data_IF_153315775849
#
_entry.id   IF_153315775849
#
_cell.length_a   1.000
_cell.length_b   1.000
_cell.length_c   1.000
_cell.angle_alpha   90.00
_cell.angle_beta   90.00
_cell.angle_gamma   90.00
#
_symmetry.space_group_name_H-M   'P 1'
#
loop_
_entity.id
_entity.type
_entity.pdbx_description
1 polymer ?
#
# COMPACT_ATOMS: atom_id res chain seq x y z
N UNK A 1 14.59 18.79 9.28
CA UNK A 1 12.93 18.06 8.54
C UNK A 1 11.93 18.04 9.52
N UNK A 2 10.94 18.39 9.08
CA UNK A 2 9.52 17.69 9.98
C UNK A 2 9.01 16.53 8.97
N UNK A 3 8.71 15.37 10.21
CA UNK A 3 8.27 14.24 10.00
C UNK A 3 7.04 14.09 9.33
N UNK A 4 6.72 13.53 8.18
CA UNK A 4 5.31 13.51 7.77
C UNK A 4 4.30 13.07 8.39
N UNK A 5 3.42 12.52 8.50
CA UNK A 5 1.97 11.91 9.12
C UNK A 5 1.47 11.44 7.17
N UNK A 6 1.44 10.11 7.30
CA UNK A 6 1.05 9.12 6.21
C UNK A 6 0.10 8.31 6.67
N UNK A 7 -1.37 8.20 6.42
CA UNK A 7 -2.33 7.52 7.19
C UNK A 7 -2.40 6.31 6.11
N UNK A 8 -2.56 5.74 6.97
CA UNK A 8 -2.39 4.09 6.63
C UNK A 8 -3.83 4.05 6.63
N UNK A 9 -3.85 3.40 5.10
CA UNK A 9 -4.81 2.95 4.49
C UNK A 9 -6.12 4.11 4.26
N UNK A 10 -5.86 5.41 4.77
CA UNK A 10 -6.53 6.30 5.11
C UNK A 10 -6.97 6.72 6.15
N UNK A 11 -7.55 7.46 6.84
CA UNK A 11 -7.81 7.35 8.26
C UNK A 11 -9.04 6.54 8.35
N UNK A 12 -7.92 5.12 8.67
CA UNK A 12 -9.10 3.80 8.76
C UNK A 12 -9.69 3.47 10.40
N UNK A 13 -9.33 4.45 11.31
CA UNK A 13 -10.28 4.62 12.60
C UNK A 13 -11.44 4.77 12.40
N UNK A 14 -11.50 6.29 11.57
CA UNK A 14 -12.58 7.14 11.41
C UNK A 14 -13.44 6.53 10.33
N UNK A 15 -13.25 5.54 9.10
CA UNK A 15 -13.91 5.67 8.02
C UNK A 15 -13.47 4.15 7.70
N UNK A 16 -14.31 3.66 6.50
CA UNK A 16 -13.42 2.08 6.47
C UNK A 16 -12.06 2.56 5.63
N UNK A 17 -11.50 1.56 5.98
CA UNK A 17 -10.10 1.34 5.51
C UNK A 17 -9.98 1.57 3.48
N UNK A 18 -9.09 1.73 2.84
CA UNK A 18 -9.39 1.59 1.63
C UNK A 18 -10.22 2.36 1.01
N UNK A 19 -10.69 3.38 1.19
CA UNK A 19 -12.14 3.75 0.94
C UNK A 19 -11.67 5.48 0.14
N UNK A 20 -12.40 6.37 -0.62
CA UNK A 20 -12.05 7.66 -1.21
C UNK A 20 -12.70 8.26 0.41
N UNK A 21 -13.74 7.86 0.98
CA UNK A 21 -14.01 8.19 2.42
C UNK A 21 -12.80 8.53 3.20
N UNK A 22 -12.23 7.31 3.17
CA UNK A 22 -11.17 7.61 4.30
C UNK A 22 -10.18 8.39 3.98
N UNK A 23 -9.63 8.51 2.77
CA UNK A 23 -8.33 9.34 1.84
C UNK A 23 -8.88 10.40 2.41
N UNK A 24 -10.17 10.89 1.94
CA UNK A 24 -10.34 12.15 2.05
C UNK A 24 -10.41 13.25 3.74
N UNK A 25 -10.71 11.77 4.39
CA UNK A 25 -10.90 11.87 6.26
C UNK A 25 -9.29 11.96 6.51
N UNK A 26 -8.68 11.67 6.30
CA UNK A 26 -6.85 11.82 6.40
C UNK A 26 -6.64 13.44 6.23
N UNK A 27 -6.87 13.50 5.09
CA UNK A 27 -6.33 14.79 4.33
C UNK A 27 -7.13 16.07 5.55
N UNK A 28 -8.45 15.69 5.46
CA UNK A 28 -9.68 16.89 6.40
C UNK A 28 -8.85 16.84 7.75
N UNK A 29 -8.09 16.00 8.05
CA UNK A 29 -7.62 15.98 9.62
C UNK A 29 -5.84 16.25 9.55
N UNK A 30 -5.12 16.67 8.78
CA UNK A 30 -4.35 17.05 8.58
C UNK A 30 -2.75 16.12 7.90
N UNK A 31 -3.12 15.04 7.50
CA UNK A 31 -2.63 14.03 7.07
C UNK A 31 -1.56 14.62 6.10
N UNK A 32 -0.57 14.22 5.97
CA UNK A 32 0.42 14.75 4.84
C UNK A 32 0.59 13.94 3.75
N UNK A 33 -0.37 12.64 3.73
CA UNK A 33 -0.22 11.93 2.31
C UNK A 33 -1.17 10.79 2.73
N UNK A 34 -1.56 9.53 2.15
CA UNK A 34 -2.12 8.28 2.49
C UNK A 34 -1.23 7.26 1.88
N UNK A 35 -1.53 5.87 2.69
CA UNK A 35 -1.29 4.98 2.48
C UNK A 35 -2.27 4.17 1.81
N UNK A 36 -2.04 3.13 0.71
CA UNK A 36 -3.20 2.57 0.08
C UNK A 36 -2.73 1.32 -0.66
N UNK A 37 -3.37 0.43 -1.09
CA UNK A 37 -3.31 -0.60 -1.18
C UNK A 37 -3.58 -1.81 -2.24
N UNK A 38 -2.71 -1.33 -3.72
CA UNK A 38 -3.82 -1.64 -5.08
C UNK A 38 -3.55 -3.44 -5.26
N UNK A 39 -4.67 -3.76 -5.53
CA UNK A 39 -4.71 -5.44 -6.23
C UNK A 39 -5.41 -5.23 -7.86
N UNK A 40 -5.22 -6.25 -8.52
CA UNK A 40 -5.69 -6.46 -9.81
C UNK A 40 -7.17 -7.54 -9.86
N UNK A 41 -7.88 -7.07 -10.14
CA UNK A 41 -9.17 -8.15 -10.58
C UNK A 41 -9.14 -8.78 -11.22
N UNK A 42 -9.80 -9.59 -11.85
CA UNK A 42 -9.55 -10.77 -13.06
C UNK A 42 -9.59 -10.40 -14.06
N UNK A 43 -10.43 -9.12 -14.12
CA UNK A 43 -10.77 -8.54 -16.07
C UNK A 43 -9.68 -7.52 -16.10
N UNK A 44 -8.83 -7.49 -15.46
CA UNK A 44 -7.18 -6.81 -15.48
C UNK A 44 -7.70 -5.31 -14.69
N UNK A 45 -8.91 -5.09 -13.66
CA UNK A 45 -9.02 -3.57 -13.01
C UNK A 45 -8.35 -3.53 -11.99
N UNK A 46 -7.89 -2.29 -11.86
CA UNK A 46 -6.91 -1.69 -10.12
C UNK A 46 -7.66 -1.46 -9.10
N UNK A 47 -7.89 -2.05 -8.15
CA UNK A 47 -8.66 -1.63 -6.89
C UNK A 47 -7.95 -1.68 -5.80
N UNK A 48 -8.59 -0.56 -5.02
CA UNK A 48 -7.67 0.05 -3.56
C UNK A 48 -8.10 -1.03 -2.68
N UNK A 49 -7.76 -1.96 -2.15
CA UNK A 49 -8.21 -3.12 -0.82
C UNK A 49 -6.93 -3.52 -0.44
N UNK A 50 -6.61 -3.87 0.93
CA UNK A 50 -5.53 -4.74 1.57
C UNK A 50 -5.84 -6.18 1.41
N UNK A 51 -6.86 -6.95 1.83
CA UNK A 51 -7.11 -8.31 1.74
C UNK A 51 -7.21 -8.82 0.45
N UNK A 52 -6.83 -10.33 0.42
CA UNK A 52 -6.79 -10.92 -0.98
C UNK A 52 -8.32 -11.50 -0.95
N UNK A 53 -9.13 -11.43 0.10
CA UNK A 53 -10.28 -12.01 0.23
C UNK A 53 -11.20 -10.40 0.80
N UNK A 54 -12.15 -10.84 0.81
CA UNK A 54 -13.33 -9.70 0.93
C UNK A 54 -14.61 -9.86 1.93
N UNK A 55 -14.30 -11.21 2.45
CA UNK A 55 -15.14 -11.05 3.82
C UNK A 55 -14.98 -10.66 4.71
N UNK A 56 -14.17 -9.64 5.14
CA UNK A 56 -14.29 -9.07 6.38
C UNK A 56 -14.74 -7.36 5.98
N UNK A 57 -15.07 -7.63 4.99
CA UNK A 57 -15.46 -5.83 4.84
C UNK A 57 -16.39 -5.96 3.77
N UNK A 58 -17.13 -7.01 3.59
CA UNK A 58 -18.69 -7.06 2.60
C UNK A 58 -19.10 -8.82 3.56
N UNK A 59 -20.77 -8.33 2.94
CA UNK A 59 -21.41 -9.38 2.99
C UNK A 59 -21.44 -11.06 2.47
N UNK A 60 -20.45 -11.51 1.36
CA UNK A 60 -19.83 -12.13 0.66
C UNK A 60 -18.41 -12.80 1.12
N UNK A 61 -18.24 -13.83 0.67
CA UNK A 61 -16.54 -14.24 0.83
C UNK A 61 -16.53 -14.66 -0.86
N UNK A 62 -15.02 -14.17 -1.21
CA UNK A 62 -14.53 -14.01 -2.45
C UNK A 62 -13.17 -13.11 -2.45
N UNK A 63 -12.30 -13.94 -3.53
CA UNK A 63 -11.13 -13.38 -3.91
C UNK A 63 -11.15 -12.07 -4.72
N UNK A 64 -10.30 -10.98 -4.69
CA UNK A 64 -10.64 -9.70 -5.30
C UNK A 64 -10.13 -10.55 -6.88
N UNK A 65 -8.73 -11.13 -6.89
CA UNK A 65 -8.31 -11.41 -8.24
C UNK A 65 -9.35 -12.67 -9.14
N UNK A 66 -10.26 -13.16 -8.64
CA UNK A 66 -11.21 -13.93 -9.06
C UNK A 66 -12.39 -13.07 -9.93
N UNK A 67 -12.47 -11.96 -9.27
CA UNK A 67 -13.74 -11.16 -9.46
C UNK A 67 -13.61 -10.27 -10.62
N UNK A 68 -14.85 -9.52 -10.93
CA UNK A 68 -14.79 -8.38 -11.92
C UNK A 68 -14.46 -7.13 -11.42
N UNK A 69 -14.31 -5.96 -12.07
CA UNK A 69 -14.37 -4.99 -11.44
C UNK A 69 -16.00 -4.48 -11.10
N UNK A 70 -17.08 -5.13 -12.27
CA UNK A 70 -18.33 -4.50 -12.53
C UNK A 70 -19.14 -4.89 -10.62
N UNK A 71 -18.49 -6.84 -10.72
CA UNK A 71 -19.17 -7.46 -9.65
C UNK A 71 -18.93 -6.71 -8.53
N UNK A 72 -17.60 -6.21 -8.13
CA UNK A 72 -16.80 -5.51 -6.49
C UNK A 72 -17.97 -4.64 -6.68
N UNK A 73 -18.15 -3.32 -7.56
CA UNK A 73 -18.84 -2.27 -7.65
C UNK A 73 -20.14 -2.19 -6.91
N UNK A 74 -20.45 -3.27 -7.26
CA UNK A 74 -21.86 -3.40 -6.99
C UNK A 74 -21.89 -3.89 -5.13
N UNK A 75 -20.66 -4.17 -4.78
CA UNK A 75 -20.77 -4.59 -3.05
C UNK A 75 -20.65 -3.35 -2.17
N UNK A 76 -20.74 -3.45 -1.60
CA UNK A 76 -21.03 -2.42 -0.24
C UNK A 76 -19.97 -2.59 0.51
N UNK A 77 -18.86 -1.77 1.04
CA UNK A 77 -17.24 -2.01 1.72
C UNK A 77 -17.31 -1.19 2.46
N UNK A 78 -18.71 -0.41 3.15
CA UNK A 78 -18.75 0.65 4.26
C UNK A 78 -19.23 -0.20 5.38
N UNK A 79 -20.49 -0.87 5.27
CA UNK A 79 -21.54 -0.78 6.27
C UNK A 79 -20.92 -1.81 7.39
N UNK A 80 -19.82 -2.68 7.25
CA UNK A 80 -18.51 -3.35 8.49
C UNK A 80 -18.08 -2.57 9.44
N UNK A 81 -17.71 -1.01 8.98
CA UNK A 81 -17.43 -0.27 9.48
C UNK A 81 -18.52 0.39 10.38
N UNK A 82 -20.12 0.87 9.95
CA UNK A 82 -20.53 1.75 10.50
C UNK A 82 -21.71 1.62 9.61
N UNK A 83 -23.19 2.08 10.31
CA UNK A 83 -24.17 2.38 9.41
C UNK A 83 -24.52 3.62 8.09
N UNK A 84 -23.62 4.45 9.01
CA UNK A 84 -23.34 5.71 8.44
C UNK A 84 -22.29 5.69 6.80
N UNK A 85 -21.17 4.31 6.98
CA UNK A 85 -20.64 4.28 5.63
C UNK A 85 -21.77 3.33 4.76
N UNK A 86 -23.08 2.97 5.01
CA UNK A 86 -23.41 2.06 3.36
C UNK A 86 -23.47 2.40 2.54
N UNK A 87 -23.33 1.69 1.22
CA UNK A 87 -23.68 1.99 -0.22
C UNK A 87 -21.41 2.36 -0.44
N UNK A 88 -21.08 2.78 0.84
CA UNK A 88 -19.45 3.05 0.05
C UNK A 88 -18.63 2.06 -1.12
N UNK A 89 -18.30 2.05 -1.73
CA UNK A 89 -17.93 1.51 -2.96
C UNK A 89 -16.23 1.78 -2.83
N UNK A 90 -15.63 0.04 -3.81
CA UNK A 90 -14.47 -0.26 -3.51
C UNK A 90 -14.17 0.87 -4.73
N UNK A 91 -12.93 1.74 -4.21
CA UNK A 91 -12.24 2.59 -5.31
C UNK A 91 -11.43 1.79 -5.87
N UNK A 92 -11.12 2.47 -7.13
CA UNK A 92 -10.33 2.03 -8.13
C UNK A 92 -9.28 2.67 -7.69
N UNK A 93 -8.09 2.28 -8.41
CA UNK A 93 -6.76 3.08 -8.48
C UNK A 93 -7.22 4.34 -8.83
N UNK A 94 -7.72 4.54 -10.55
CA UNK A 94 -8.00 6.19 -10.83
C UNK A 94 -8.66 7.01 -10.08
N UNK A 95 -9.91 6.52 -9.75
CA UNK A 95 -10.49 7.52 -8.43
C UNK A 95 -9.60 8.11 -7.37
N UNK A 96 -9.12 6.72 -6.99
CA UNK A 96 -7.97 7.40 -5.36
C UNK A 96 -7.02 8.56 -5.88
N UNK A 97 -6.13 8.36 -7.42
CA UNK A 97 -5.56 9.18 -7.73
C UNK A 97 -6.01 10.04 -7.50
N UNK A 98 -6.96 10.15 -8.64
CA UNK A 98 -7.97 11.71 -9.34
C UNK A 98 -8.20 12.30 -7.13
N UNK A 99 -8.77 11.50 -6.52
CA UNK A 99 -8.98 12.49 -5.39
C UNK A 99 -7.67 12.73 -5.18
N UNK A 100 -6.56 12.38 -4.63
CA UNK A 100 -5.25 12.84 -4.32
C UNK A 100 -4.67 13.74 -5.04
N UNK A 101 -4.82 13.91 -5.94
CA UNK A 101 -4.26 15.37 -6.96
C UNK A 101 -5.11 16.26 -6.75
N UNK A 102 -6.12 16.42 -5.83
CA UNK A 102 -7.28 17.94 -5.49
C UNK A 102 -6.27 18.11 -4.55
N UNK A 103 -5.84 17.04 -3.04
CA UNK A 103 -5.14 17.58 -2.19
C UNK A 103 -3.96 17.95 -2.28
N UNK A 104 -3.60 19.48 -2.17
CA UNK A 104 -2.43 20.37 -2.57
C UNK A 104 -1.69 19.29 -1.12
N UNK A 105 -0.38 18.87 -1.79
CA UNK A 105 1.17 18.40 -1.07
C UNK A 105 0.91 17.00 -0.71
N UNK A 106 -0.68 16.20 -1.07
CA UNK A 106 -0.46 15.00 -0.75
C UNK A 106 0.32 14.09 -1.40
N UNK A 107 0.86 13.16 -0.54
CA UNK A 107 1.98 12.30 -0.97
C UNK A 107 1.22 11.01 -0.91
N UNK A 108 1.17 10.05 -1.65
CA UNK A 108 1.20 8.51 -1.82
C UNK A 108 1.50 7.66 -1.49
N UNK A 109 1.63 6.83 -0.59
CA UNK A 109 2.40 5.45 -0.70
C UNK A 109 1.60 4.67 -0.93
N UNK A 110 1.55 3.96 -2.17
CA UNK A 110 1.02 2.68 -2.98
C UNK A 110 1.70 2.01 -2.91
N UNK A 111 0.95 1.02 -1.88
CA UNK A 111 1.58 -0.82 -2.02
C UNK A 111 1.08 -1.27 -3.28
N UNK A 112 2.01 -1.93 -3.95
CA UNK A 112 1.84 -3.22 -5.13
C UNK A 112 1.04 -4.66 -4.52
N UNK A 113 -0.16 -5.19 -3.97
CA UNK A 113 -0.48 -6.87 -3.63
C UNK A 113 0.13 -7.52 -4.40
N UNK A 114 1.05 -8.70 -3.99
CA UNK A 114 1.25 -9.37 -5.33
C UNK A 114 0.75 -11.14 -4.71
N UNK A 115 -0.19 -11.36 -5.76
CA UNK A 115 -0.45 -12.48 -5.87
C UNK A 115 0.77 -13.42 -6.69
N UNK A 116 0.96 -14.58 -6.49
CA UNK A 116 1.44 -15.48 -7.51
C UNK A 116 1.11 -15.49 -9.01
N UNK A 117 -0.26 -14.81 -9.05
CA UNK A 117 -0.93 -15.07 -10.30
C UNK A 117 -1.22 -14.00 -11.17
N UNK A 118 -0.39 -12.52 -10.94
CA UNK A 118 -0.16 -11.12 -11.15
C UNK A 118 -0.32 -11.44 -12.72
N UNK A 119 -1.06 -10.87 -13.32
CA UNK A 119 -0.49 -10.83 -14.96
C UNK A 119 0.50 -10.01 -15.17
N UNK A 120 1.57 -10.45 -15.97
CA UNK A 120 2.82 -9.43 -16.53
C UNK A 120 2.87 -7.94 -16.72
N UNK A 121 1.52 -7.66 -17.10
CA UNK A 121 0.78 -6.28 -17.05
C UNK A 121 0.70 -5.34 -15.93
N UNK A 122 0.46 -6.24 -14.55
CA UNK A 122 -0.23 -5.50 -13.78
C UNK A 122 0.79 -3.70 -13.39
N UNK A 123 1.88 -3.89 -13.14
CA UNK A 123 2.79 -2.92 -12.94
C UNK A 123 2.66 -1.92 -14.08
N UNK A 124 2.89 -1.95 -15.67
CA UNK A 124 2.48 -1.69 -16.80
C UNK A 124 1.37 -0.42 -16.19
N UNK A 125 -0.25 -1.76 -16.15
CA UNK A 125 -0.99 -0.82 -15.87
C UNK A 125 -1.46 0.20 -14.43
N UNK A 126 -0.52 -0.11 -13.57
CA UNK A 126 -0.54 1.23 -12.32
C UNK A 126 0.23 2.04 -12.69
N UNK A 127 1.21 1.96 -13.61
CA UNK A 127 2.20 2.86 -14.23
C UNK A 127 1.61 4.09 -15.19
N UNK A 128 0.60 3.23 -15.81
CA UNK A 128 -0.20 3.94 -17.02
C UNK A 128 -1.05 4.91 -15.92
N UNK A 129 -1.94 4.85 -14.73
CA UNK A 129 -2.87 5.48 -14.24
C UNK A 129 -1.96 6.66 -13.40
N UNK A 130 -0.84 6.36 -12.82
CA UNK A 130 0.36 7.25 -12.33
C UNK A 130 0.14 8.32 -13.45
N UNK A 131 0.68 7.82 -14.69
CA UNK A 131 0.57 9.11 -15.92
C UNK A 131 -0.52 10.09 -15.78
N UNK A 132 -1.30 9.08 -16.16
CA UNK A 132 -2.24 9.75 -16.94
C UNK A 132 -3.25 10.68 -16.01
N UNK A 133 -3.26 9.67 -14.62
CA UNK A 133 -3.52 11.05 -13.69
C UNK A 133 -2.61 12.21 -13.08
N UNK A 134 -1.27 11.94 -13.16
CA UNK A 134 -0.18 13.08 -13.33
C UNK A 134 0.34 13.12 -11.57
N UNK A 135 0.05 11.87 -11.15
CA UNK A 135 0.88 11.71 -9.88
C UNK A 135 2.48 10.82 -9.68
N UNK A 136 3.19 10.80 -10.73
CA UNK A 136 4.36 10.22 -10.70
C UNK A 136 5.14 10.55 -9.64
N UNK A 137 4.96 12.17 -9.49
CA UNK A 137 6.18 12.52 -8.40
C UNK A 137 5.39 12.72 -6.95
N UNK A 138 4.04 12.57 -6.70
CA UNK A 138 3.73 12.27 -5.57
C UNK A 138 3.74 10.78 -4.73
N UNK A 139 3.55 10.16 -6.03
CA UNK A 139 3.26 8.95 -5.36
C UNK A 139 4.89 8.00 -4.85
N UNK A 140 5.24 7.07 -3.98
CA UNK A 140 6.14 6.19 -3.61
C UNK A 140 5.18 4.90 -3.76
N UNK A 141 5.82 3.79 -4.66
CA UNK A 141 5.51 3.02 -4.71
C UNK A 141 6.10 1.68 -3.80
N UNK A 142 5.20 0.95 -2.98
CA UNK A 142 5.80 -0.22 -2.40
C UNK A 142 5.72 -1.30 -2.78
N UNK A 143 6.31 -2.16 -1.93
CA UNK A 143 5.86 -3.45 -2.13
C UNK A 143 6.95 -4.50 -0.99
N UNK A 144 5.90 -5.82 -0.68
CA UNK A 144 7.15 -6.67 -0.42
C UNK A 144 7.57 -7.93 -1.38
N UNK A 145 7.26 -7.62 -2.77
CA UNK A 145 7.80 -8.52 -3.78
C UNK A 145 8.27 -7.44 -4.54
N UNK A 146 9.74 -7.38 -4.70
CA UNK A 146 10.83 -6.54 -5.28
C UNK A 146 11.02 -7.00 -6.57
N UNK A 147 10.64 -7.57 -7.15
CA UNK A 147 10.24 -8.09 -8.48
C UNK A 147 9.47 -6.67 -9.16
N UNK A 148 8.47 -6.70 -8.95
CA UNK A 148 7.91 -5.73 -9.43
C UNK A 148 8.01 -4.60 -9.19
N UNK A 149 8.68 -3.92 -8.60
CA UNK A 149 9.84 -2.26 -8.23
C UNK A 149 10.84 -2.50 -9.17
N UNK A 150 10.97 -3.98 -9.36
CA UNK A 150 12.46 -3.96 -10.04
C UNK A 150 11.42 -3.67 -11.73
N UNK A 151 10.32 -4.06 -12.04
CA UNK A 151 9.70 -3.83 -13.41
C UNK A 151 9.51 -2.45 -13.42
N UNK A 152 8.94 -1.68 -12.36
CA UNK A 152 8.67 -0.20 -12.41
C UNK A 152 9.99 0.56 -12.35
N UNK A 153 10.84 0.96 -11.81
CA UNK A 153 12.07 1.18 -12.37
C UNK A 153 12.24 1.03 -13.63
N UNK A 154 12.41 -0.22 -14.22
CA UNK A 154 12.79 -0.52 -15.61
C UNK A 154 12.07 0.01 -16.58
N UNK A 155 10.54 0.11 -16.31
CA UNK A 155 9.58 1.11 -17.16
C UNK A 155 9.82 2.56 -17.04
N UNK A 156 9.69 3.00 -15.65
CA UNK A 156 9.45 4.80 -15.12
C UNK A 156 10.70 4.31 -13.81
N UNK A 157 12.15 5.09 -14.77
CA UNK A 157 13.30 5.31 -13.86
C UNK A 157 13.44 6.67 -12.65
N UNK A 158 12.37 7.36 -12.86
CA UNK A 158 12.53 8.38 -12.37
C UNK A 158 11.31 8.63 -10.89
N UNK A 159 10.68 7.16 -10.53
CA UNK A 159 9.38 7.01 -10.11
C UNK A 159 10.45 6.47 -8.62
N UNK A 160 9.93 7.31 -7.59
CA UNK A 160 10.23 6.39 -5.95
C UNK A 160 9.67 5.44 -5.39
N UNK A 161 10.62 4.59 -5.41
CA UNK A 161 10.05 3.22 -4.71
C UNK A 161 10.72 3.24 -3.59
N UNK A 162 10.02 2.29 -2.70
CA UNK A 162 10.56 1.40 -1.24
C UNK A 162 10.03 0.32 -0.80
N UNK A 163 11.93 -0.58 -0.34
CA UNK A 163 11.22 -2.28 -0.27
C UNK A 163 10.58 -1.94 0.88
N UNK A 164 9.58 -3.19 0.60
CA UNK A 164 9.00 -3.38 2.28
C UNK A 164 10.15 -4.97 2.46
N UNK A 165 10.47 -5.00 3.87
CA UNK A 165 10.87 -6.19 4.37
C UNK A 165 10.25 -6.35 5.78
N UNK A 166 10.30 -7.73 5.58
CA UNK A 166 9.92 -8.79 7.35
C UNK A 166 11.46 -8.72 7.74
N UNK A 167 11.27 -8.56 9.25
CA UNK A 167 12.49 -8.15 10.05
C UNK A 167 12.16 -8.49 11.43
N UNK A 168 12.43 -9.50 12.62
CA UNK A 168 12.62 -9.45 13.57
C UNK A 168 12.70 -7.97 14.70
N UNK A 169 12.04 -7.29 15.33
CA UNK A 169 12.01 -5.73 16.18
C UNK A 169 13.88 -5.55 16.50
N UNK A 170 14.65 -6.68 16.85
CA UNK A 170 15.75 -6.36 17.23
C UNK A 170 16.81 -5.86 16.01
N UNK A 171 16.36 -6.48 14.91
CA UNK A 171 17.00 -6.05 13.26
C UNK A 171 16.66 -4.93 12.93
N UNK A 172 16.24 -4.46 13.17
CA UNK A 172 15.09 -2.85 13.06
C UNK A 172 15.33 -2.11 13.92
N UNK A 173 15.76 -1.93 15.12
CA UNK A 173 16.23 -0.66 15.95
C UNK A 173 17.89 -0.28 15.47
N UNK A 174 18.49 -1.25 14.45
CA UNK A 174 19.83 -0.30 13.99
C UNK A 174 18.72 0.49 13.24
N UNK A 175 19.99 1.97 13.14
CA UNK A 175 19.43 3.26 11.61
C UNK A 175 19.24 2.81 10.51
N UNK A 176 18.53 3.33 9.98
CA UNK A 176 18.12 2.70 8.45
C UNK A 176 19.73 2.82 7.38
N UNK A 177 20.60 3.90 8.01
CA UNK A 177 21.70 4.15 7.38
C UNK A 177 22.73 3.73 6.92
N UNK A 178 22.85 2.58 8.92
CA UNK A 178 23.44 1.40 8.76
C UNK A 178 23.45 0.40 8.23
N UNK A 179 22.20 -0.07 7.83
CA UNK A 179 21.74 -1.27 7.79
C UNK A 179 22.76 -1.26 5.83
N UNK A 180 21.83 -0.50 5.23
CA UNK A 180 22.21 -0.35 3.85
C UNK A 180 23.44 -0.02 3.61
N UNK A 181 24.52 0.64 4.45
CA UNK A 181 26.05 0.43 4.31
C UNK A 181 26.68 -0.54 4.71
N UNK A 182 26.20 -0.91 5.85
CA UNK A 182 27.15 -2.49 6.23
C UNK A 182 26.89 -3.73 5.34
N UNK A 183 25.47 -3.63 4.90
CA UNK A 183 25.30 -4.60 3.76
C UNK A 183 26.23 -4.47 2.05
N UNK A 184 27.09 -3.26 2.07
CA UNK A 184 27.41 -2.79 1.13
C UNK A 184 26.69 -2.68 -0.06
N UNK A 185 25.19 -2.23 0.21
CA UNK A 185 24.30 -1.22 -1.06
C UNK A 185 24.38 0.33 -1.05
N UNK A 186 24.99 -0.09 -2.01
CA UNK A 186 25.02 1.34 -2.42
C UNK A 186 24.01 2.60 -2.78
N UNK A 187 23.87 1.84 -3.97
CA UNK A 187 22.56 2.88 -5.08
C UNK A 187 21.80 2.17 -6.12
N UNK A 188 20.43 1.30 -5.43
CA UNK A 188 19.49 1.35 -6.71
C UNK A 188 19.44 0.07 -7.60
N UNK A 189 19.10 -0.76 -8.16
CA UNK A 189 18.17 -2.16 -8.41
C UNK A 189 19.07 -3.27 -8.45
N UNK A 190 20.73 -2.77 -8.36
CA UNK A 190 21.57 -4.61 -8.16
C UNK A 190 21.36 -4.52 -6.19
N UNK A 191 21.20 -3.28 -5.58
CA UNK A 191 20.94 -3.57 -4.19
C UNK A 191 19.67 -4.29 -3.80
N UNK A 192 18.75 -4.17 -4.50
CA UNK A 192 17.31 -5.00 -4.77
C UNK A 192 17.63 -6.46 -4.79
N UNK A 193 18.45 -6.78 -5.81
CA UNK A 193 18.76 -8.25 -5.75
C UNK A 193 19.26 -8.88 -4.74
N UNK A 194 20.14 -8.30 -4.25
CA UNK A 194 21.15 -9.27 -2.55
C UNK A 194 20.18 -9.02 -1.33
N UNK A 195 19.17 -7.54 -1.72
CA UNK A 195 18.19 -7.97 -0.62
C UNK A 195 17.40 -9.20 -0.75
N UNK A 196 16.89 -9.82 -2.05
CA UNK A 196 16.31 -10.29 -2.63
C UNK A 196 16.48 -12.06 -2.00
N UNK A 197 18.00 -12.22 -2.33
CA UNK A 197 18.95 -13.39 -2.10
C UNK A 197 19.42 -13.24 -0.26
N UNK A 198 19.31 -12.27 0.61
CA UNK A 198 19.09 -12.63 1.62
C UNK A 198 17.94 -12.92 2.57
N UNK A 199 17.15 -12.89 2.07
CA UNK A 199 15.27 -13.25 3.09
C UNK A 199 15.58 -14.75 2.52
N UNK A 200 15.01 -15.10 3.70
CA UNK A 200 15.16 -16.58 4.29
C UNK A 200 13.72 -17.33 3.26
N UNK A 201 13.67 -18.25 2.81
CA UNK A 201 12.89 -18.76 2.50
C UNK A 201 11.42 -18.89 2.98
N UNK A 202 11.38 -19.28 3.89
CA UNK A 202 9.72 -19.12 4.68
C UNK A 202 9.60 -17.71 5.11
N UNK A 203 9.66 -16.82 4.96
CA UNK A 203 9.44 -15.02 4.27
C UNK A 203 8.37 -15.47 3.05
N UNK A 204 7.97 -16.56 2.35
CA UNK A 204 6.62 -16.34 1.47
C UNK A 204 5.75 -17.30 1.92
N UNK A 205 5.43 -17.85 2.93
CA UNK A 205 4.24 -18.19 3.55
C UNK A 205 3.03 -17.46 3.94
N UNK A 206 2.42 -17.49 3.03
CA UNK A 206 0.47 -16.68 3.62
C UNK A 206 0.20 -16.94 4.67
N UNK A 207 0.69 -17.78 5.47
CA UNK A 207 -0.02 -18.17 7.03
C UNK A 207 0.45 -17.08 7.73
N UNK A 208 1.92 -16.33 7.54
CA UNK A 208 2.66 -15.15 8.14
C UNK A 208 1.53 -13.62 8.26
N UNK A 209 0.61 -13.62 7.06
CA UNK A 209 -0.15 -12.08 6.88
C UNK A 209 -0.27 -11.84 8.19
N UNK A 210 -1.25 -12.40 8.99
CA UNK A 210 -1.92 -12.16 10.24
C UNK A 210 -0.86 -11.39 11.28
N UNK A 211 0.33 -11.53 11.47
CA UNK A 211 1.23 -10.84 12.25
C UNK A 211 1.46 -9.48 12.01
N UNK A 212 1.33 -9.32 10.77
CA UNK A 212 1.71 -7.70 10.40
C UNK A 212 0.59 -6.88 10.30
N UNK A 213 -0.34 -7.15 10.31
CA UNK A 213 -1.57 -6.05 11.00
C UNK A 213 -1.21 -5.51 12.26
N UNK A 214 -0.20 -6.73 13.21
CA UNK A 214 -0.15 -6.46 14.46
C UNK A 214 1.58 -5.52 14.74
N UNK A 215 2.02 -5.92 13.69
CA UNK A 215 3.14 -5.30 13.54
C UNK A 215 3.26 -3.72 13.23
N UNK A 216 2.53 -3.16 12.19
CA UNK A 216 2.60 -2.46 11.49
C UNK A 216 1.11 -1.48 12.84
N UNK A 217 0.44 -2.04 13.82
CA UNK A 217 -0.26 -1.51 14.85
C UNK A 217 0.72 -1.12 16.29
N UNK A 218 1.48 -2.13 16.30
CA UNK A 218 2.55 -1.82 17.36
C UNK A 218 3.27 -0.99 16.76
N UNK A 219 4.02 -0.58 15.48
CA UNK A 219 4.45 0.48 15.05
C UNK A 219 4.44 2.12 15.27
N UNK A 220 2.74 2.44 14.69
CA UNK A 220 2.35 3.54 15.62
C UNK A 220 2.18 3.84 16.56
N UNK A 221 1.92 2.44 17.21
CA UNK A 221 1.92 2.61 19.12
C UNK A 221 3.04 3.15 19.93
N UNK A 222 4.76 2.57 19.13
CA UNK A 222 5.77 2.91 19.56
C UNK A 222 6.36 4.47 19.25
N UNK A 223 5.65 5.05 17.98
CA UNK A 223 5.90 6.18 17.59
C UNK A 223 5.17 7.14 18.41
N UNK A 224 4.26 6.99 18.55
CA UNK A 224 3.34 7.97 20.35
C UNK A 224 3.73 7.44 21.22
N UNK A 225 4.71 6.17 21.38
CA UNK A 225 5.07 6.42 22.81
C UNK A 225 6.65 6.84 22.89
N UNK A 226 7.25 7.08 22.03
CA UNK A 226 8.96 7.86 21.78
C UNK A 226 8.27 9.80 21.85
N UNK A 227 7.23 9.73 21.20
CA UNK A 227 6.91 11.32 21.18
C UNK A 227 5.58 11.26 21.86
N UNK A 228 5.68 11.59 23.42
CA UNK A 228 4.33 11.95 23.70
C UNK A 228 4.37 13.78 23.55
N UNK A 229 3.20 14.11 22.71
CA UNK A 229 2.71 14.88 22.50
C UNK A 229 3.25 16.58 23.46
N UNK A 230 3.58 17.77 22.26
CA UNK A 230 2.94 18.98 22.19
C UNK A 230 1.81 19.06 21.99
#
# INVERSE_FOLDING_TARGET
MTPQIIAHRGASYLAPENTLTAFKKAMEIGADGVEMDVQQTIDAGLVIHHDYMIDLHTDISGKIYDMTMGDLKELDFGSWKGAIFQDEKIATLQEAMELCRQMPGCTVHLELKSTMDNDPDFVPRVLEVLQQTEMVEQVILVSFNHALLRQAKQLLPELRVGALVYGELESMLLPPPIIWKDLGLTNGIDDMEAMDAALPESAADEENCSWMTRWMSDKVSMLRANFPGE
#
